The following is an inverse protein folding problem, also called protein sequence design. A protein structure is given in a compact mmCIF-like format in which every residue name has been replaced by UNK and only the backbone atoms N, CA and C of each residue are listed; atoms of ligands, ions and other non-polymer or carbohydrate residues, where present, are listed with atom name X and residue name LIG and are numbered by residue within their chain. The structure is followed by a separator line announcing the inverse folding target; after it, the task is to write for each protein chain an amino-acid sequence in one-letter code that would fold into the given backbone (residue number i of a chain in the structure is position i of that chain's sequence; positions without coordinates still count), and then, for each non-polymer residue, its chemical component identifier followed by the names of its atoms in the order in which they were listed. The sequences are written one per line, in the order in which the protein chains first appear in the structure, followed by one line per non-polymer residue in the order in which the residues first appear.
data_IF_472392839295
#
_entry.id   IF_472392839295
#
_cell.length_a   1.000
_cell.length_b   1.000
_cell.length_c   1.000
_cell.angle_alpha   90.00
_cell.angle_beta   90.00
_cell.angle_gamma   90.00
#
_symmetry.space_group_name_H-M   'P 1'
#
loop_
_entity.id
_entity.type
_entity.pdbx_description
1 polymer ?
#
# COMPACT_ATOMS: atom_id res chain seq x y z
N UNK A 1 1.33 10.01 -6.97
CA UNK A 1 1.35 9.04 -6.16
C UNK A 1 1.16 7.51 -7.68
N UNK A 2 1.65 6.84 -7.62
CA UNK A 2 1.84 5.51 -8.17
C UNK A 2 1.53 3.84 -7.51
N UNK A 3 1.27 3.08 -8.54
CA UNK A 3 0.92 1.80 -8.53
C UNK A 3 2.18 0.80 -9.29
N UNK A 4 2.19 -0.03 -8.67
CA UNK A 4 2.77 -1.07 -8.87
C UNK A 4 2.03 -2.55 -9.07
N UNK A 5 1.68 -3.31 -10.01
CA UNK A 5 1.51 -4.46 -9.63
C UNK A 5 1.98 -5.85 -10.02
N UNK A 6 1.67 -6.78 -9.13
CA UNK A 6 2.66 -7.94 -9.26
C UNK A 6 1.79 -9.12 -9.02
N UNK A 7 1.86 -9.61 -10.30
CA UNK A 7 1.75 -11.74 -10.16
C UNK A 7 2.17 -12.23 -9.36
N UNK A 8 1.60 -12.84 -8.18
CA UNK A 8 2.28 -13.53 -7.27
C UNK A 8 1.85 -14.95 -6.91
N UNK A 9 0.85 -15.67 -7.90
CA UNK A 9 0.14 -17.12 -8.15
C UNK A 9 1.37 -18.09 -8.35
N UNK A 10 2.18 -18.10 -9.44
CA UNK A 10 3.41 -18.59 -8.94
C UNK A 10 4.03 -19.39 -8.24
N UNK A 11 4.59 -17.91 -7.33
CA UNK A 11 5.12 -18.40 -6.47
C UNK A 11 4.50 -18.46 -4.58
N UNK A 12 3.73 -17.91 -4.89
CA UNK A 12 2.59 -17.85 -3.09
C UNK A 12 1.00 -18.36 -3.98
N UNK A 13 0.40 -19.30 -3.63
CA UNK A 13 -1.02 -19.73 -3.60
C UNK A 13 -1.66 -18.52 -3.09
N UNK A 14 -1.17 -17.87 -2.53
CA UNK A 14 -2.07 -16.52 -1.41
C UNK A 14 -1.07 -16.09 -0.42
N UNK A 15 -1.18 -14.54 -1.01
CA UNK A 15 -2.01 -13.69 -1.94
C UNK A 15 -1.27 -14.45 -3.42
N UNK A 16 -2.38 -14.08 -4.60
CA UNK A 16 -2.24 -13.98 -6.20
C UNK A 16 -1.81 -13.18 -6.24
N UNK A 17 -1.91 -11.73 -5.89
CA UNK A 17 -1.96 -10.54 -6.62
C UNK A 17 -1.60 -9.51 -5.56
N UNK A 18 -0.28 -9.09 -6.15
CA UNK A 18 -0.20 -7.91 -4.64
C UNK A 18 0.51 -6.07 -5.80
N UNK A 19 -0.84 -5.40 -4.98
CA UNK A 19 -0.60 -3.71 -5.55
C UNK A 19 0.41 -3.41 -4.53
N UNK A 20 1.51 -2.68 -4.83
CA UNK A 20 1.54 -1.53 -4.25
C UNK A 20 2.08 0.14 -4.33
N UNK A 21 1.03 0.97 -3.70
CA UNK A 21 0.67 1.60 -3.92
C UNK A 21 1.55 2.58 -2.98
N UNK A 22 1.81 4.26 -3.88
CA UNK A 22 2.87 4.68 -3.06
C UNK A 22 2.17 6.40 -2.85
N UNK A 23 2.09 6.70 -1.88
CA UNK A 23 1.04 7.95 -2.27
C UNK A 23 2.06 9.71 -0.94
N UNK A 24 2.36 10.64 -1.28
CA UNK A 24 3.08 11.90 -0.83
C UNK A 24 2.09 11.71 0.80
N UNK A 25 1.03 11.59 0.91
CA UNK A 25 0.19 12.26 2.42
C UNK A 25 -0.79 11.07 2.25
N UNK A 26 -1.62 10.82 3.40
CA UNK A 26 -2.16 9.98 4.02
C UNK A 26 -3.57 10.41 3.91
N UNK A 27 -3.98 11.76 2.97
CA UNK A 27 -5.14 11.86 2.22
C UNK A 27 -5.46 10.94 0.94
N UNK A 28 -4.50 11.03 0.45
CA UNK A 28 -4.26 10.71 -0.92
C UNK A 28 -4.90 8.55 -1.17
N UNK A 29 -3.65 8.99 0.48
CA UNK A 29 -4.08 6.98 0.79
C UNK A 29 -5.32 6.96 1.03
N UNK A 30 -6.57 7.70 1.93
CA UNK A 30 -7.74 7.84 2.42
C UNK A 30 -8.77 7.76 0.97
N UNK A 31 -8.45 8.63 -0.16
CA UNK A 31 -9.16 8.94 -1.23
C UNK A 31 -8.95 7.69 -2.10
N UNK A 32 -7.81 6.90 -2.39
CA UNK A 32 -7.74 5.72 -3.13
C UNK A 32 -8.83 4.54 -2.56
N UNK A 33 -8.70 4.43 -1.32
CA UNK A 33 -9.56 3.25 -0.61
C UNK A 33 -11.24 3.69 -0.59
N UNK A 34 -11.51 4.86 -0.32
CA UNK A 34 -12.81 5.28 -0.51
C UNK A 34 -13.47 5.01 -1.90
N UNK A 35 -12.60 5.73 -2.71
CA UNK A 35 -13.05 5.30 -4.47
C UNK A 35 -12.93 4.49 -4.94
N UNK A 36 -11.81 2.89 -4.30
CA UNK A 36 -11.90 1.76 -4.70
C UNK A 36 -13.13 0.83 -4.33
N UNK A 37 -13.48 1.43 -2.55
CA UNK A 37 -15.29 1.11 -1.87
C UNK A 37 -15.97 0.43 -3.00
N UNK A 38 -16.18 1.41 -3.39
CA UNK A 38 -17.46 2.33 -4.98
C UNK A 38 -17.58 1.19 -6.34
N UNK A 39 -16.14 0.74 -6.39
CA UNK A 39 -16.11 0.01 -7.54
C UNK A 39 -16.45 -1.76 -7.34
N UNK A 40 -17.12 -2.18 -8.62
CA UNK A 40 -16.85 -3.43 -8.63
C UNK A 40 -15.55 -4.55 -8.23
N UNK A 41 -14.79 -3.82 -8.51
CA UNK A 41 -13.31 -4.17 -7.35
C UNK A 41 -14.46 -4.97 -6.20
N UNK A 42 -14.27 -3.80 -4.90
CA UNK A 42 -14.71 -4.22 -3.50
C UNK A 42 -16.69 -4.58 -3.52
N UNK A 43 -17.40 -4.36 -4.56
CA UNK A 43 -19.01 -4.17 -4.28
C UNK A 43 -19.02 -5.91 -4.69
N UNK A 44 -18.45 -6.41 -5.64
CA UNK A 44 -18.48 -7.79 -5.90
C UNK A 44 -17.61 -8.69 -5.47
N UNK A 45 -17.93 -9.86 -5.00
CA UNK A 45 -16.75 -10.74 -4.55
C UNK A 45 -16.39 -11.64 -5.73
N UNK A 46 -15.30 -10.33 -6.46
CA UNK A 46 -14.42 -11.39 -7.47
C UNK A 46 -12.92 -11.54 -6.96
N UNK A 47 -12.68 -10.82 -5.69
CA UNK A 47 -11.30 -11.87 -5.15
C UNK A 47 -11.45 -11.36 -3.31
N UNK A 48 -10.75 -11.82 -2.85
CA UNK A 48 -10.67 -11.39 -1.05
C UNK A 48 -9.83 -10.51 -1.20
N UNK A 49 -9.67 -9.62 -0.44
CA UNK A 49 -8.59 -8.90 0.16
C UNK A 49 -7.96 -9.21 1.44
N UNK A 50 -6.97 -9.79 1.10
CA UNK A 50 -6.51 -10.67 2.21
C UNK A 50 -5.58 -9.72 3.80
N UNK A 51 -4.60 -8.73 3.06
CA UNK A 51 -4.52 -8.02 3.76
C UNK A 51 -3.70 -6.34 3.15
N UNK A 52 -3.52 -5.68 4.27
CA UNK A 52 -2.96 -4.33 3.91
C UNK A 52 -2.01 -3.88 4.91
N UNK A 53 -0.62 -3.19 4.14
CA UNK A 53 0.42 -2.93 5.22
C UNK A 53 0.68 -1.94 5.03
N UNK A 54 0.60 -0.84 5.48
CA UNK A 54 1.29 0.46 5.35
C UNK A 54 2.67 0.77 6.14
N UNK A 55 3.38 1.26 5.33
CA UNK A 55 4.72 1.56 5.42
C UNK A 55 4.89 2.97 5.29
N UNK A 56 6.19 3.34 5.78
CA UNK A 56 6.84 4.73 5.45
C UNK A 56 8.18 5.22 4.50
N UNK A 57 8.38 4.93 3.51
CA UNK A 57 9.72 4.91 2.68
C UNK A 57 10.92 5.80 3.46
N UNK A 58 11.80 5.05 3.32
CA UNK A 58 12.92 5.68 4.56
C UNK A 58 12.50 5.94 5.99
N UNK A 59 11.46 5.76 6.48
CA UNK A 59 10.88 6.21 7.93
C UNK A 59 12.21 6.07 9.05
N UNK A 60 12.99 4.67 8.88
CA UNK A 60 14.12 4.76 9.58
C UNK A 60 15.18 5.63 9.69
N UNK A 61 15.83 6.20 8.38
CA UNK A 61 16.77 7.36 7.83
C UNK A 61 16.02 8.58 8.22
N UNK A 62 14.90 8.94 7.85
CA UNK A 62 14.62 10.02 8.23
C UNK A 62 14.77 10.48 9.75
N UNK A 63 14.09 9.01 10.42
CA UNK A 63 13.74 9.16 12.23
C UNK A 63 15.25 9.55 12.83
N UNK A 64 16.50 9.18 11.82
CA UNK A 64 17.55 9.10 12.44
C UNK A 64 18.20 10.77 12.20
N UNK A 65 17.97 10.88 10.96
CA UNK A 65 18.14 12.97 10.16
C UNK A 65 17.70 13.42 11.53
N UNK A 66 16.40 13.27 12.46
CA UNK A 66 15.81 13.90 12.69
C UNK A 66 16.27 14.28 13.96
N UNK A 67 16.89 13.10 14.32
CA UNK A 67 17.18 12.87 15.97
C UNK A 67 19.06 12.85 16.20
N UNK A 68 19.32 13.25 15.46
CA UNK A 68 20.98 13.04 15.15
C UNK A 68 21.28 14.61 16.39
N UNK A 69 21.17 14.48 17.12
CA UNK A 69 22.11 15.46 18.44
C UNK A 69 22.81 16.39 17.12
N UNK A 70 23.40 17.34 17.71
CA UNK A 70 24.67 18.74 17.44
C UNK A 70 26.30 17.39 17.75
N UNK A 71 26.84 17.23 17.18
CA UNK A 71 28.24 16.76 17.47
C UNK A 71 28.85 17.45 18.29
#
# INVERSE_FOLDING_TARGET
MSVAWFDAEAWSASPTDIAVVTTTDMGAWYDLWEGLRDTPLFAVPYFRHERTITTLGDGFRDYQDRNRGPQ
#
